data_IF_033713515577
#
_entry.id   IF_033713515577
#
_cell.length_a   1.000
_cell.length_b   1.000
_cell.length_c   1.000
_cell.angle_alpha   90.00
_cell.angle_beta   90.00
_cell.angle_gamma   90.00
#
_symmetry.space_group_name_H-M   'P 1'
#
loop_
_entity.id
_entity.type
_entity.pdbx_description
1 polymer ?
#
# COMPACT_ATOMS: atom_id res chain seq x y z
N UNK A 1 -8.91 -38.16 -1.20
CA UNK A 1 -7.72 -38.40 -0.79
C UNK A 1 -7.80 -36.65 0.10
N UNK A 2 -7.17 -37.52 1.39
CA UNK A 2 -6.84 -36.52 2.45
C UNK A 2 -5.63 -35.48 1.33
N UNK A 3 -5.97 -34.23 1.27
CA UNK A 3 -4.97 -33.25 0.68
C UNK A 3 -3.63 -33.72 2.19
N UNK A 4 -2.78 -33.73 1.44
CA UNK A 4 -1.01 -33.65 2.22
C UNK A 4 -0.88 -32.52 3.05
N UNK A 5 -1.33 -32.57 4.12
CA UNK A 5 -0.96 -31.94 5.10
C UNK A 5 0.56 -31.43 5.04
N UNK A 6 1.25 -30.13 4.80
CA UNK A 6 2.62 -29.39 4.54
C UNK A 6 3.58 -30.17 5.59
N UNK A 7 4.76 -30.73 5.51
CA UNK A 7 5.63 -30.99 6.54
C UNK A 7 5.41 -30.17 7.37
N UNK A 8 5.08 -30.10 9.10
CA UNK A 8 5.63 -29.31 10.29
C UNK A 8 6.99 -28.73 10.61
N UNK A 9 7.63 -27.48 10.00
CA UNK A 9 8.74 -27.34 10.22
C UNK A 9 9.15 -26.65 11.79
N UNK A 10 10.27 -26.96 12.07
CA UNK A 10 10.66 -26.46 13.33
C UNK A 10 11.00 -25.30 12.95
N UNK A 11 9.95 -24.22 13.52
CA UNK A 11 10.22 -22.82 14.01
C UNK A 11 10.55 -21.81 15.20
N UNK A 12 11.99 -22.85 15.82
CA UNK A 12 12.48 -22.43 16.98
C UNK A 12 13.08 -21.14 16.49
N UNK A 13 13.48 -21.09 15.51
CA UNK A 13 13.68 -20.20 14.95
C UNK A 13 13.62 -18.45 15.76
N UNK A 14 11.66 -18.93 15.20
CA UNK A 14 11.27 -17.64 15.45
C UNK A 14 10.93 -17.07 17.15
N UNK A 15 11.25 -17.54 17.71
CA UNK A 15 11.07 -18.03 19.68
C UNK A 15 12.73 -17.27 20.33
N UNK A 16 14.03 -17.73 19.20
CA UNK A 16 15.73 -16.81 19.73
C UNK A 16 15.49 -15.84 18.98
N UNK A 17 14.57 -15.13 17.64
CA UNK A 17 15.16 -14.47 17.14
C UNK A 17 15.26 -12.84 17.87
N UNK A 18 16.44 -12.03 17.85
CA UNK A 18 16.16 -10.94 18.40
C UNK A 18 15.72 -10.14 17.71
N UNK A 19 15.50 -8.54 18.26
CA UNK A 19 15.28 -7.95 17.07
C UNK A 19 16.70 -6.92 16.89
N UNK A 20 16.93 -6.96 15.06
CA UNK A 20 17.89 -6.23 15.19
C UNK A 20 18.13 -4.95 14.30
N UNK A 21 18.76 -3.96 15.55
CA UNK A 21 18.27 -2.73 15.11
C UNK A 21 18.58 -1.96 13.89
N UNK A 22 19.57 -2.44 13.36
CA UNK A 22 20.22 -1.86 12.20
C UNK A 22 19.19 -1.97 11.36
N UNK A 23 18.20 -2.56 11.39
CA UNK A 23 16.86 -2.72 10.23
C UNK A 23 15.55 -1.85 11.03
N UNK A 24 15.53 -0.93 11.80
CA UNK A 24 14.88 -0.27 12.50
C UNK A 24 14.71 0.76 11.94
N UNK A 25 15.60 1.68 11.76
CA UNK A 25 15.58 2.95 11.10
C UNK A 25 15.38 4.04 12.28
N UNK A 26 15.30 3.89 13.39
CA UNK A 26 15.03 4.42 14.81
C UNK A 26 15.68 6.28 14.42
N UNK A 27 16.69 6.23 13.90
CA UNK A 27 16.86 7.73 13.82
C UNK A 27 16.34 8.60 12.58
N UNK A 28 15.68 7.83 11.64
CA UNK A 28 14.57 8.65 11.23
C UNK A 28 13.66 9.46 10.95
N UNK A 29 13.24 10.74 10.65
CA UNK A 29 12.18 11.27 10.49
C UNK A 29 11.38 11.24 9.57
N UNK A 30 10.51 11.89 9.86
CA UNK A 30 9.48 12.25 8.69
C UNK A 30 10.20 12.84 7.58
N UNK A 31 11.02 13.74 7.53
CA UNK A 31 11.14 14.39 6.35
C UNK A 31 12.11 13.43 5.67
N UNK A 32 12.90 12.84 6.47
CA UNK A 32 13.97 11.24 5.89
C UNK A 32 13.22 10.16 4.96
N UNK A 33 12.07 10.03 5.53
CA UNK A 33 11.33 9.05 5.25
C UNK A 33 10.65 9.43 3.48
N UNK A 34 10.25 10.47 3.50
CA UNK A 34 9.36 11.24 2.43
C UNK A 34 10.12 12.04 1.88
N UNK A 35 11.04 11.62 1.32
CA UNK A 35 12.13 12.58 0.10
C UNK A 35 11.90 12.29 -1.43
N UNK A 36 12.22 13.01 -1.74
CA UNK A 36 12.09 12.92 -3.39
C UNK A 36 10.48 13.28 -3.38
N UNK A 37 9.95 12.37 -4.46
CA UNK A 37 8.59 11.87 -4.97
C UNK A 37 7.53 10.89 -3.79
N UNK A 38 8.22 10.57 -2.41
CA UNK A 38 7.88 10.13 -1.61
C UNK A 38 7.11 10.54 -0.91
N UNK A 39 6.82 11.91 -0.49
CA UNK A 39 6.02 12.62 0.40
C UNK A 39 4.57 13.27 -1.20
N UNK A 40 4.26 12.40 -2.14
CA UNK A 40 3.24 13.08 -3.25
C UNK A 40 2.08 12.73 -2.48
N UNK A 41 2.01 11.82 -1.89
CA UNK A 41 0.58 10.89 -1.06
C UNK A 41 0.53 10.56 -0.07
N UNK A 42 -0.19 10.50 1.15
CA UNK A 42 -0.23 10.00 2.42
C UNK A 42 -1.18 8.39 1.99
N UNK A 43 -0.12 7.57 2.23
CA UNK A 43 -0.56 6.38 1.83
C UNK A 43 -0.13 5.16 3.42
N UNK A 44 -1.39 4.86 3.68
CA UNK A 44 -1.18 4.04 4.83
C UNK A 44 -0.12 3.00 4.78
N UNK A 45 0.42 2.47 6.12
CA UNK A 45 1.19 1.34 5.69
C UNK A 45 1.97 1.23 4.37
N UNK A 46 2.60 2.61 4.27
CA UNK A 46 3.84 1.95 3.06
C UNK A 46 5.08 1.72 3.58
N UNK A 47 5.80 1.14 3.17
CA UNK A 47 7.50 0.60 3.33
C UNK A 47 8.01 2.07 3.88
N UNK A 48 8.42 2.09 4.47
CA UNK A 48 10.41 3.04 4.36
C UNK A 48 11.04 3.11 3.75
N UNK A 49 11.24 3.91 2.80
CA UNK A 49 12.36 4.10 1.46
C UNK A 49 13.67 3.43 2.04
N UNK A 50 14.06 3.60 2.69
CA UNK A 50 15.31 3.29 2.81
C UNK A 50 15.14 1.59 3.48
N UNK A 51 14.06 1.37 3.63
CA UNK A 51 14.03 -0.90 3.92
C UNK A 51 13.75 -0.78 2.84
N UNK A 52 13.18 -0.41 2.28
CA UNK A 52 13.37 -1.45 0.31
C UNK A 52 14.53 -1.07 0.02
N UNK A 53 14.98 -0.04 -0.21
CA UNK A 53 16.30 0.09 -0.50
C UNK A 53 17.44 -0.54 -0.03
N UNK A 54 17.40 -1.30 1.15
CA UNK A 54 18.12 -1.56 1.23
C UNK A 54 18.26 -2.98 1.28
N UNK A 55 16.89 -3.82 0.81
CA UNK A 55 16.49 -5.07 0.20
C UNK A 55 16.98 -5.20 -1.09
N UNK A 56 16.42 -4.33 -1.50
CA UNK A 56 16.70 -4.54 -3.14
C UNK A 56 18.57 -4.26 -3.29
N UNK A 57 19.34 -3.35 -2.78
CA UNK A 57 20.52 -3.51 -3.04
C UNK A 57 21.84 -4.81 -2.32
N UNK A 58 20.79 -5.72 -1.24
CA UNK A 58 21.60 -6.57 -0.69
C UNK A 58 21.67 -7.58 -0.99
N UNK A 59 20.25 -7.53 -2.20
CA UNK A 59 20.12 -9.22 -3.26
C UNK A 59 19.59 -8.92 -4.63
N UNK A 60 20.01 -7.81 -5.17
CA UNK A 60 20.03 -7.41 -6.71
C UNK A 60 21.33 -6.54 -7.05
N UNK A 61 21.32 -6.77 -8.32
CA UNK A 61 22.90 -6.00 -8.89
C UNK A 61 21.93 -4.88 -10.06
N UNK A 62 22.49 -3.80 -10.54
CA UNK A 62 22.20 -3.18 -11.37
C UNK A 62 21.31 -3.68 -12.94
N UNK A 63 20.18 -3.52 -13.56
CA UNK A 63 19.85 -3.89 -14.62
C UNK A 63 18.69 -5.25 -13.87
N UNK A 64 18.77 -5.94 -12.57
CA UNK A 64 18.01 -6.12 -12.08
C UNK A 64 16.61 -6.28 -12.43
N UNK A 65 15.74 -7.63 -12.34
CA UNK A 65 14.20 -7.08 -11.93
C UNK A 65 13.79 -6.93 -10.83
N UNK A 66 13.37 -6.03 -10.45
CA UNK A 66 12.48 -6.47 -8.75
C UNK A 66 10.97 -5.86 -9.02
N UNK A 67 10.25 -6.58 -8.81
CA UNK A 67 9.14 -7.11 -8.41
C UNK A 67 8.25 -6.42 -7.06
N UNK A 68 7.26 -5.45 -6.49
CA UNK A 68 6.19 -5.16 -5.86
C UNK A 68 5.23 -5.72 -5.96
N UNK A 69 4.36 -7.03 -5.65
CA UNK A 69 2.94 -7.26 -6.12
C UNK A 69 1.60 -6.72 -5.43
N UNK A 70 2.26 -5.82 -4.66
CA UNK A 70 1.38 -5.33 -3.59
C UNK A 70 2.00 -3.98 -3.53
N UNK A 71 2.40 -2.89 -4.63
CA UNK A 71 2.77 -1.65 -4.69
C UNK A 71 2.30 -0.84 -3.50
N UNK A 72 1.32 -0.54 -3.75
CA UNK A 72 0.81 0.48 -3.11
C UNK A 72 0.99 1.90 -3.34
N UNK A 73 1.95 2.39 -2.56
CA UNK A 73 2.38 4.24 -2.83
C UNK A 73 3.29 4.06 -3.67
N UNK A 74 4.10 2.68 -4.32
CA UNK A 74 5.16 2.00 -4.98
C UNK A 74 6.98 2.64 -4.37
N UNK A 75 6.35 2.39 -3.39
CA UNK A 75 8.20 2.55 -2.35
C UNK A 75 9.11 1.80 -2.74
N UNK A 76 8.76 0.81 -2.88
CA UNK A 76 10.05 -0.31 -3.26
C UNK A 76 10.42 -0.48 -5.00
N UNK A 77 9.21 0.17 -5.94
CA UNK A 77 9.20 0.32 -7.29
C UNK A 77 10.21 1.95 -7.66
N UNK A 78 10.27 2.91 -6.94
CA UNK A 78 10.56 4.13 -6.79
C UNK A 78 12.48 3.84 -6.28
N UNK A 79 12.28 3.23 -5.08
CA UNK A 79 13.37 2.69 -4.76
C UNK A 79 14.30 2.00 -5.83
N UNK A 80 14.00 0.79 -6.72
CA UNK A 80 14.34 -0.08 -7.66
C UNK A 80 14.92 0.99 -8.80
N UNK A 81 14.17 2.12 -9.06
CA UNK A 81 14.71 2.81 -9.91
C UNK A 81 15.85 3.38 -9.74
N UNK A 82 16.07 4.25 -8.65
CA UNK A 82 16.96 5.24 -8.08
C UNK A 82 18.23 4.29 -7.75
N UNK A 83 18.34 2.67 -7.84
CA UNK A 83 19.68 2.06 -7.49
C UNK A 83 19.44 1.52 -8.73
N UNK A 84 19.10 1.65 -9.77
CA UNK A 84 19.46 1.52 -11.28
C UNK A 84 18.90 -0.05 -11.71
N UNK A 85 17.88 -0.32 -11.06
CA UNK A 85 17.00 -1.69 -11.91
C UNK A 85 15.58 -1.23 -12.12
N UNK A 86 15.47 -2.36 -12.53
CA UNK A 86 13.72 -2.50 -13.72
C UNK A 86 12.89 -2.51 -12.00
N UNK A 87 12.02 -1.85 -12.22
CA UNK A 87 10.88 -1.68 -11.08
C UNK A 87 9.47 -2.11 -11.83
N UNK A 88 9.16 -2.94 -10.86
CA UNK A 88 7.25 -3.56 -11.88
C UNK A 88 6.87 -3.40 -10.32
N UNK A 89 5.86 -3.06 -10.38
CA UNK A 89 5.01 -2.75 -9.49
C UNK A 89 3.14 -3.57 -9.85
N UNK A 90 2.62 -3.66 -9.10
CA UNK A 90 1.35 -4.35 -9.28
C UNK A 90 0.77 -3.83 -8.39
N UNK A 91 -0.79 -3.60 -8.04
CA UNK A 91 -1.26 -3.50 -7.19
C UNK A 91 -3.03 -3.79 -7.60
N UNK A 92 -4.15 -4.02 -7.13
CA UNK A 92 -5.69 -3.94 -7.88
C UNK A 92 -6.07 -2.96 -7.42
N UNK A 93 -5.86 -1.78 -6.34
CA UNK A 93 -6.25 -0.40 -6.63
C UNK A 93 -5.92 0.46 -7.16
N UNK A 94 -6.79 1.22 -7.94
CA UNK A 94 -6.35 2.04 -9.04
C UNK A 94 -5.75 3.44 -8.29
N UNK A 95 -5.96 3.42 -7.39
CA UNK A 95 -5.54 4.86 -6.43
C UNK A 95 -3.35 4.36 -6.14
N UNK A 96 -3.61 3.17 -5.82
CA UNK A 96 -2.28 2.82 -5.82
C UNK A 96 -1.50 2.96 -7.21
N UNK A 97 -2.01 2.23 -7.89
CA UNK A 97 -1.90 2.75 -9.61
C UNK A 97 -1.25 4.11 -10.02
N UNK A 98 -2.13 4.90 -9.88
CA UNK A 98 -2.06 6.22 -9.92
C UNK A 98 -0.82 7.23 -8.83
N UNK A 99 -0.92 6.62 -7.82
CA UNK A 99 0.29 6.99 -6.83
C UNK A 99 1.30 6.55 -7.57
N UNK A 100 1.42 5.38 -7.69
CA UNK A 100 3.03 5.03 -7.97
C UNK A 100 3.54 5.49 -9.31
N UNK A 101 2.29 5.72 -10.25
CA UNK A 101 2.79 6.12 -11.35
C UNK A 101 3.28 7.84 -11.52
N UNK A 102 2.18 8.10 -10.64
CA UNK A 102 3.29 9.46 -10.56
C UNK A 102 4.24 10.15 -9.43
N UNK A 103 4.41 9.10 -9.17
CA UNK A 103 6.14 9.18 -8.51
C UNK A 103 6.60 8.89 -9.17
N UNK A 104 6.89 7.95 -10.04
CA UNK A 104 7.93 7.56 -10.71
C UNK A 104 8.14 8.20 -12.22
N UNK A 105 7.29 8.55 -12.23
CA UNK A 105 7.65 9.53 -13.95
C UNK A 105 7.33 10.88 -13.76
N UNK A 106 8.91 11.19 -13.65
CA UNK A 106 9.60 12.49 -13.38
C UNK A 106 9.26 13.45 -14.53
N UNK A 107 8.46 14.41 -14.76
CA UNK A 107 8.17 15.67 -15.27
C UNK A 107 9.11 16.11 -15.63
N UNK A 108 9.61 17.24 -17.37
CA UNK A 108 10.63 17.64 -17.66
C UNK A 108 9.92 19.14 -16.87
N UNK A 109 10.70 19.40 -15.88
CA UNK A 109 10.47 20.89 -15.17
C UNK A 109 9.84 22.22 -15.55
N UNK A 110 10.45 22.62 -17.12
CA UNK A 110 9.86 23.72 -17.66
C UNK A 110 8.29 23.32 -18.49
N UNK A 111 7.96 21.95 -18.46
CA UNK A 111 7.29 21.33 -19.42
C UNK A 111 6.03 21.74 -17.78
N UNK A 112 6.06 21.13 -16.60
CA UNK A 112 5.45 21.10 -15.12
C UNK A 112 5.05 22.46 -14.97
N UNK A 113 6.45 23.35 -14.96
CA UNK A 113 6.11 25.05 -14.69
C UNK A 113 5.01 25.40 -15.68
N UNK A 114 5.35 25.12 -16.84
CA UNK A 114 4.41 25.29 -17.68
C UNK A 114 2.70 25.33 -17.50
N UNK A 115 2.73 23.93 -17.30
CA UNK A 115 1.70 23.48 -17.13
C UNK A 115 0.70 24.24 -15.89
N UNK A 116 1.06 23.99 -14.83
CA UNK A 116 0.84 24.55 -13.49
C UNK A 116 0.22 25.83 -13.13
N UNK A 117 1.09 26.85 -14.35
CA UNK A 117 0.57 28.04 -15.01
C UNK A 117 -0.33 28.40 -15.55
N UNK A 118 -0.88 27.55 -16.66
CA UNK A 118 -1.95 27.47 -17.14
C UNK A 118 -2.97 26.58 -16.11
N UNK A 119 -2.87 25.64 -15.28
CA UNK A 119 -3.59 25.17 -14.58
C UNK A 119 -4.14 26.25 -13.74
N UNK A 120 -3.54 26.69 -12.93
CA UNK A 120 -3.80 28.16 -12.02
C UNK A 120 -4.56 29.05 -12.52
N UNK A 121 -3.94 29.80 -13.30
CA UNK A 121 -4.85 30.85 -14.95
C UNK A 121 -6.51 30.06 -14.75
N UNK A 122 -6.74 28.63 -15.03
CA UNK A 122 -7.69 28.29 -15.51
C UNK A 122 -8.69 27.77 -14.14
N UNK A 123 -8.33 27.85 -12.86
CA UNK A 123 -9.18 27.68 -12.39
C UNK A 123 -9.99 28.14 -11.69
N UNK A 124 -10.06 29.59 -12.06
CA UNK A 124 -11.00 30.82 -12.10
C UNK A 124 -12.43 30.56 -13.22
N UNK A 125 -12.28 30.46 -14.08
CA UNK A 125 -13.16 29.43 -15.26
C UNK A 125 -14.13 28.60 -14.79
N UNK A 126 -13.50 27.72 -13.67
CA UNK A 126 -14.24 26.91 -13.57
C UNK A 126 -15.28 26.78 -12.08
N UNK A 127 -14.70 27.92 -11.09
CA UNK A 127 -15.42 28.15 -10.32
C UNK A 127 -16.74 27.33 -9.79
N UNK A 128 -17.83 27.66 -11.52
CA UNK A 128 -19.24 27.10 -11.14
C UNK A 128 -19.44 26.25 -12.02
N UNK A 129 -19.22 24.70 -11.94
CA UNK A 129 -19.43 24.02 -12.85
C UNK A 129 -20.59 23.41 -12.16
N UNK A 130 -21.47 22.45 -13.26
CA UNK A 130 -22.41 21.70 -12.60
C UNK A 130 -22.28 20.40 -11.78
N UNK A 131 -23.00 20.49 -10.76
CA UNK A 131 -22.55 18.95 -9.98
C UNK A 131 -23.57 18.16 -9.88
N UNK A 132 -24.57 18.13 -10.90
CA UNK A 132 -25.80 17.54 -10.79
C UNK A 132 -25.66 15.91 -11.10
N UNK A 133 -24.66 15.72 -11.80
CA UNK A 133 -23.80 14.31 -11.96
C UNK A 133 -22.90 13.76 -11.06
N UNK A 134 -22.29 14.00 -9.90
CA UNK A 134 -21.94 13.73 -8.69
C UNK A 134 -22.61 12.89 -8.17
N UNK A 135 -21.75 11.72 -7.92
CA UNK A 135 -21.73 10.74 -6.94
C UNK A 135 -22.98 10.86 -5.78
N UNK A 136 -23.64 10.39 -4.83
CA UNK A 136 -24.24 10.87 -4.09
C UNK A 136 -23.33 10.95 -2.90
N UNK A 137 -22.75 9.82 -2.54
CA UNK A 137 -21.81 9.57 -1.45
C UNK A 137 -20.68 11.12 -1.62
N UNK A 138 -20.34 11.96 -2.33
CA UNK A 138 -19.70 12.69 -2.31
C UNK A 138 -20.53 13.69 -1.35
N UNK A 139 -21.78 14.25 -1.74
CA UNK A 139 -22.58 15.04 -0.45
C UNK A 139 -22.50 14.77 0.90
N UNK A 140 -22.22 13.40 1.32
CA UNK A 140 -22.35 12.81 2.73
C UNK A 140 -21.10 13.25 3.34
N UNK A 141 -19.67 12.96 2.24
CA UNK A 141 -18.70 13.51 3.27
C UNK A 141 -17.90 14.60 2.74
N UNK A 142 -18.33 15.99 2.33
CA UNK A 142 -18.04 17.25 1.84
C UNK A 142 -19.17 18.27 2.03
N UNK A 143 -19.03 19.52 2.51
CA UNK A 143 -19.64 20.66 2.70
C UNK A 143 -20.11 20.76 1.35
N UNK A 144 -21.13 21.38 1.13
CA UNK A 144 -21.57 21.75 0.43
C UNK A 144 -21.11 22.93 -0.53
N UNK A 145 -20.46 23.83 0.05
CA UNK A 145 -19.77 25.05 -0.49
C UNK A 145 -18.22 24.68 -1.12
N UNK A 146 -17.99 23.18 -0.75
CA UNK A 146 -16.76 22.81 -1.23
C UNK A 146 -16.68 21.87 -2.66
N UNK A 147 -18.15 21.20 -2.57
CA UNK A 147 -17.75 20.23 -3.79
C UNK A 147 -17.82 21.37 -5.44
N UNK A 148 -18.29 22.52 -5.71
CA UNK A 148 -18.35 22.73 -6.87
C UNK A 148 -16.92 22.85 -7.06
N UNK A 149 -15.78 23.77 -5.90
CA UNK A 149 -14.30 24.09 -6.20
C UNK A 149 -13.95 22.60 -6.66
N UNK A 150 -13.92 21.33 -5.65
CA UNK A 150 -13.48 20.53 -5.97
C UNK A 150 -13.34 20.03 -7.90
N UNK A 151 -14.91 20.14 -7.61
CA UNK A 151 -15.79 19.64 -9.18
C UNK A 151 -14.80 20.33 -10.38
N UNK A 152 -14.75 21.76 -9.97
CA UNK A 152 -13.73 23.15 -11.00
C UNK A 152 -12.74 22.67 -11.13
N UNK A 153 -12.09 22.10 -9.96
CA UNK A 153 -10.36 21.93 -10.19
C UNK A 153 -10.06 20.29 -10.69
N UNK A 154 -10.88 19.54 -10.64
CA UNK A 154 -10.79 18.16 -11.57
C UNK A 154 -11.72 18.10 -13.39
N UNK A 155 -12.21 19.54 -13.48
CA UNK A 155 -12.55 19.98 -14.68
C UNK A 155 -11.37 20.59 -14.99
N UNK A 156 -10.88 21.16 -14.79
CA UNK A 156 -9.39 22.14 -14.74
C UNK A 156 -8.31 21.14 -15.25
N UNK A 157 -8.27 19.78 -14.56
CA UNK A 157 -6.94 18.85 -14.99
C UNK A 157 -7.97 18.17 -16.17
N UNK A 158 -8.71 17.86 -16.69
CA UNK A 158 -9.32 17.32 -17.60
C UNK A 158 -8.53 17.92 -18.76
N UNK A 159 -8.24 18.93 -19.10
CA UNK A 159 -7.90 19.56 -19.87
C UNK A 159 -6.02 19.35 -20.40
N UNK A 160 -5.37 18.32 -19.05
CA UNK A 160 -4.48 17.48 -19.86
C UNK A 160 -4.36 16.14 -20.02
N UNK A 161 -3.13 15.75 -20.81
CA UNK A 161 -3.56 14.60 -21.08
C UNK A 161 -1.80 13.65 -20.73
N UNK A 162 -1.98 12.20 -20.21
CA UNK A 162 -0.44 11.60 -20.16
C UNK A 162 0.37 11.69 -18.42
N UNK A 163 1.16 11.85 -18.30
CA UNK A 163 1.91 12.26 -17.09
C UNK A 163 1.68 13.82 -16.24
N UNK A 164 1.15 14.51 -17.04
CA UNK A 164 0.66 15.88 -16.47
C UNK A 164 -0.22 16.04 -15.59
N UNK A 165 -1.53 14.79 -16.36
CA UNK A 165 -2.47 14.63 -15.93
C UNK A 165 -2.55 13.89 -14.27
N UNK A 166 -1.95 12.69 -14.60
CA UNK A 166 -1.62 11.80 -13.70
C UNK A 166 -0.97 12.47 -12.41
N UNK A 167 -0.09 13.53 -12.28
CA UNK A 167 0.22 14.66 -11.33
C UNK A 167 -0.35 15.22 -11.11
N UNK A 168 -1.44 15.94 -11.31
CA UNK A 168 -2.16 16.94 -11.31
C UNK A 168 -3.43 15.86 -10.30
N UNK A 169 -3.63 14.65 -10.85
CA UNK A 169 -4.98 13.55 -10.06
C UNK A 169 -4.23 13.32 -9.10
N UNK A 170 -2.62 12.85 -9.00
CA UNK A 170 -2.34 12.50 -7.58
C UNK A 170 -2.34 13.81 -6.49
N UNK A 171 -2.51 14.89 -6.93
CA UNK A 171 -2.61 16.05 -6.00
C UNK A 171 -3.82 16.04 -5.14
N UNK A 172 -4.83 16.00 -6.63
CA UNK A 172 -6.41 16.45 -6.09
C UNK A 172 -6.31 15.39 -5.27
N UNK A 173 -6.40 13.91 -5.54
CA UNK A 173 -6.44 12.81 -4.60
C UNK A 173 -5.96 12.87 -3.09
N UNK A 174 -4.84 13.41 -3.23
CA UNK A 174 -4.04 13.75 -1.62
C UNK A 174 -4.70 14.74 -0.98
N UNK A 175 -5.31 16.34 -1.34
CA UNK A 175 -6.00 17.05 -0.63
C UNK A 175 -7.86 16.24 -0.10
N UNK A 176 -8.58 15.56 -0.92
CA UNK A 176 -9.60 15.26 -0.62
C UNK A 176 -10.23 15.25 0.66
N UNK A 177 -9.50 14.67 1.61
CA UNK A 177 -9.00 14.10 3.00
C UNK A 177 -9.23 15.29 3.74
N UNK A 178 -8.57 16.61 3.34
CA UNK A 178 -8.37 17.76 4.36
C UNK A 178 -9.74 18.49 3.88
N UNK A 179 -10.07 18.49 2.53
CA UNK A 179 -11.23 18.64 2.38
C UNK A 179 -12.89 18.79 2.48
N UNK A 180 -12.48 17.08 3.63
CA UNK A 180 -13.82 16.76 3.68
C UNK A 180 -13.89 16.57 5.02
N UNK A 181 -15.57 15.67 5.83
CA UNK A 181 -15.66 15.75 6.85
C UNK A 181 -14.62 14.50 7.40
N UNK A 182 -14.28 13.93 6.55
CA UNK A 182 -13.33 12.68 7.52
C UNK A 182 -12.33 13.57 8.32
N UNK A 183 -12.20 13.12 9.65
CA UNK A 183 -10.86 13.43 10.62
C UNK A 183 -9.48 13.36 10.74
N UNK A 184 -9.09 13.73 10.49
CA UNK A 184 -7.30 13.85 10.56
C UNK A 184 -6.93 12.71 10.86
N UNK A 185 -7.20 12.48 12.09
CA UNK A 185 -6.55 12.01 12.91
C UNK A 185 -6.83 10.46 12.95
N UNK A 186 -7.96 9.70 11.91
CA UNK A 186 -8.43 8.91 11.69
C UNK A 186 -7.99 8.08 10.59
N UNK A 187 -7.93 6.93 10.66
CA UNK A 187 -7.36 6.34 9.00
C UNK A 187 -8.77 5.53 8.58
N UNK A 188 -9.42 4.86 9.96
CA UNK A 188 -10.51 4.68 9.48
C UNK A 188 -11.99 5.90 8.73
N UNK A 189 -13.07 5.01 8.14
CA UNK A 189 -13.87 6.15 7.99
C UNK A 189 -14.65 6.68 9.14
N UNK A 190 -14.22 8.24 9.32
CA UNK A 190 -14.83 8.36 10.61
C UNK A 190 -14.95 10.22 10.55
N UNK A 191 -16.38 10.71 9.96
CA UNK A 191 -16.82 11.79 10.06
C UNK A 191 -16.55 12.31 11.45
N UNK A 192 -16.43 13.63 11.30
CA UNK A 192 -16.08 14.62 12.11
C UNK A 192 -17.04 16.01 12.17
N UNK A 193 -17.73 15.76 12.52
CA UNK A 193 -19.40 17.35 11.64
C UNK A 193 -18.71 18.69 12.17
N UNK A 194 -18.14 18.66 13.60
CA UNK A 194 -17.29 19.75 13.85
C UNK A 194 -15.61 20.51 13.12
N UNK A 195 -15.70 19.32 12.26
CA UNK A 195 -13.94 19.67 11.67
C UNK A 195 -14.22 20.84 11.23
N UNK A 196 -14.74 21.69 10.55
CA UNK A 196 -14.63 22.95 9.96
C UNK A 196 -15.91 24.26 10.75
N UNK A 197 -16.18 23.95 12.26
CA UNK A 197 -16.49 25.01 13.10
C UNK A 197 -16.03 26.24 13.06
N UNK A 198 -14.62 26.22 12.83
CA UNK A 198 -13.83 27.26 13.13
C UNK A 198 -13.53 28.00 11.74
N UNK A 199 -13.09 27.27 10.06
CA UNK A 199 -12.94 27.90 9.03
C UNK A 199 -13.00 26.89 8.09
N UNK A 200 -14.37 27.19 6.98
CA UNK A 200 -14.21 26.15 5.79
C UNK A 200 -13.08 25.95 5.51
N UNK A 201 -12.54 25.11 4.46
CA UNK A 201 -11.20 24.79 3.68
C UNK A 201 -11.30 25.58 2.61
N UNK A 202 -10.47 26.07 1.98
CA UNK A 202 -10.22 26.38 0.17
C UNK A 202 -9.58 25.30 -0.56
N UNK A 203 -10.23 24.90 -1.04
CA UNK A 203 -9.74 23.78 -1.90
C UNK A 203 -8.68 24.08 -2.74
N UNK A 204 -8.99 25.18 -3.77
CA UNK A 204 -8.03 25.80 -4.48
C UNK A 204 -7.29 26.06 -4.08
N UNK A 205 -6.72 26.87 -2.77
CA UNK A 205 -5.16 26.97 -1.96
C UNK A 205 -4.89 26.10 -1.74
N UNK A 206 -5.53 24.72 -0.91
CA UNK A 206 -4.86 23.74 -0.45
C UNK A 206 -4.39 22.78 -1.85
N UNK A 207 -4.90 22.80 -2.75
CA UNK A 207 -4.64 21.56 -4.08
C UNK A 207 -3.30 23.12 -4.92
N UNK A 208 -3.14 24.41 -4.89
CA UNK A 208 -1.99 24.92 -5.28
C UNK A 208 -1.09 24.77 -4.37
N UNK A 209 -1.03 25.00 -3.05
CA UNK A 209 0.18 24.69 -2.37
C UNK A 209 0.54 23.22 -2.16
N UNK A 210 -0.15 22.04 -2.63
CA UNK A 210 0.23 20.92 -2.38
C UNK A 210 1.00 20.42 -4.06
N UNK A 211 0.31 20.91 -5.16
CA UNK A 211 0.89 20.93 -6.49
C UNK A 211 2.43 21.80 -6.50
N UNK A 212 2.16 22.99 -5.58
CA UNK A 212 3.91 23.03 -5.66
C UNK A 212 4.71 23.24 -4.83
N UNK A 213 4.33 22.11 -3.32
CA UNK A 213 4.86 20.92 -2.68
C UNK A 213 5.38 19.76 -4.29
N UNK A 214 4.71 19.95 -4.74
CA UNK A 214 4.68 18.31 -5.39
C UNK A 214 5.91 18.69 -6.86
N UNK A 215 5.86 20.15 -6.93
CA UNK A 215 6.78 20.14 -8.43
C UNK A 215 8.10 20.19 -7.58
N UNK A 216 8.23 20.86 -6.62
CA UNK A 216 9.71 20.61 -5.82
C UNK A 216 10.51 19.40 -6.01
N UNK A 217 9.71 18.18 -5.83
CA UNK A 217 9.76 17.20 -5.21
C UNK A 217 10.17 16.74 -6.78
N UNK A 218 9.37 16.97 -7.66
CA UNK A 218 9.50 16.71 -9.35
C UNK A 218 10.92 16.97 -9.54
N UNK A 219 11.75 18.43 -9.31
CA UNK A 219 12.52 19.00 -10.05
C UNK A 219 13.95 17.89 -9.00
N UNK A 220 13.61 17.56 -8.13
CA UNK A 220 15.00 16.96 -6.87
C UNK A 220 14.81 15.66 -7.99
N UNK A 221 13.89 14.93 -8.28
CA UNK A 221 13.90 13.64 -8.41
C UNK A 221 14.24 13.62 -10.11
N UNK A 222 13.96 14.91 -11.24
CA UNK A 222 14.67 14.73 -12.17
C UNK A 222 15.99 14.84 -12.61
N UNK A 223 16.96 16.09 -11.89
CA UNK A 223 17.90 16.45 -11.37
C UNK A 223 18.61 14.85 -10.62
N UNK A 224 18.19 14.27 -9.90
CA UNK A 224 18.79 12.92 -9.57
C UNK A 224 18.93 12.00 -10.62
N UNK A 225 17.95 12.09 -11.56
CA UNK A 225 18.12 10.91 -12.40
C UNK A 225 18.75 11.34 -14.03
N UNK A 226 19.23 12.52 -14.25
CA UNK A 226 19.35 12.75 -15.15
C UNK A 226 20.60 12.37 -15.93
N UNK A 227 21.69 11.77 -15.13
CA UNK A 227 22.66 10.87 -15.56
C UNK A 227 22.43 9.48 -16.17
N UNK A 228 20.85 8.88 -15.47
CA UNK A 228 20.40 7.63 -15.59
C UNK A 228 19.34 7.50 -17.11
N UNK A 229 20.49 6.90 -18.32
CA UNK A 229 19.71 6.52 -19.30
C UNK A 229 18.44 5.08 -18.91
N UNK A 230 17.60 6.04 -19.61
CA UNK A 230 16.38 4.72 -19.76
C UNK A 230 15.97 4.85 -18.18
N UNK A 231 15.62 5.39 -17.65
CA UNK A 231 14.65 5.65 -16.32
C UNK A 231 13.43 5.59 -16.16
N UNK A 232 12.39 6.20 -17.66
CA UNK A 232 11.52 5.58 -17.92
C UNK A 232 10.96 4.46 -18.47
N UNK A 233 11.66 4.02 -19.15
CA UNK A 233 11.93 2.81 -19.64
C UNK A 233 12.02 1.19 -18.96
N UNK A 234 12.63 1.68 -17.62
CA UNK A 234 12.82 1.07 -16.63
C UNK A 234 11.70 0.35 -15.79
N UNK A 235 10.56 0.84 -15.86
CA UNK A 235 9.28 0.34 -15.25
C UNK A 235 8.35 0.01 -15.70
N UNK A 236 7.21 -0.93 -15.10
CA UNK A 236 5.79 -1.15 -15.51
C UNK A 236 4.72 -0.77 -14.34
N UNK A 237 4.08 -0.40 -14.60
CA UNK A 237 2.72 -0.70 -13.09
C UNK A 237 1.69 -0.71 -13.91
N UNK A 238 0.89 -1.76 -13.41
CA UNK A 238 0.01 -2.39 -13.35
C UNK A 238 -1.22 -2.38 -12.47
N UNK A 239 -2.55 -2.31 -13.15
CA UNK A 239 -3.60 -2.44 -12.18
C UNK A 239 -3.94 -4.01 -11.98
N UNK A 240 -3.43 -5.30 -11.48
CA UNK A 240 -3.50 -6.20 -11.40
C UNK A 240 -3.61 -7.26 -10.12
N UNK A 241 -4.38 -8.40 -10.53
CA UNK A 241 -4.74 -8.96 -9.15
C UNK A 241 -3.10 -10.11 -8.80
N UNK A 242 -2.38 -9.74 -7.99
CA UNK A 242 -1.28 -10.80 -7.93
C UNK A 242 -1.16 -11.94 -7.81
N UNK A 243 -2.45 -12.39 -8.01
CA UNK A 243 -2.49 -13.92 -7.54
C UNK A 243 -2.32 -14.24 -9.59
N UNK A 244 -2.52 -13.25 -10.56
CA UNK A 244 -2.18 -13.11 -11.81
C UNK A 244 -1.18 -12.36 -12.69
N UNK A 245 -0.31 -12.18 -12.61
CA UNK A 245 1.05 -10.81 -12.87
C UNK A 245 1.04 -11.03 -14.38
N UNK A 246 0.78 -9.62 -15.21
CA UNK A 246 1.08 -10.22 -16.33
C UNK A 246 2.18 -10.29 -16.98
N UNK A 247 3.44 -10.69 -16.37
CA UNK A 247 4.49 -11.16 -16.68
C UNK A 247 4.98 -12.59 -16.80
N UNK A 248 6.29 -12.60 -17.59
CA UNK A 248 6.82 -13.69 -18.28
C UNK A 248 7.30 -15.05 -17.07
N UNK A 249 7.27 -16.02 -16.85
CA UNK A 249 7.97 -16.59 -16.46
C UNK A 249 9.55 -16.37 -15.93
N UNK A 250 9.78 -16.59 -14.87
CA UNK A 250 11.37 -16.66 -14.78
C UNK A 250 11.86 -15.38 -15.46
N UNK A 251 11.35 -14.21 -15.05
CA UNK A 251 11.82 -12.55 -15.53
C UNK A 251 12.45 -11.61 -14.13
N UNK A 252 11.58 -12.30 -13.06
CA UNK A 252 11.99 -11.16 -12.01
C UNK A 252 13.31 -11.65 -11.11
N UNK A 253 14.21 -11.09 -11.03
CA UNK A 253 15.16 -11.23 -9.93
C UNK A 253 14.90 -11.37 -8.18
N UNK A 254 13.96 -10.50 -8.15
CA UNK A 254 13.94 -10.19 -6.71
C UNK A 254 12.02 -9.61 -6.62
N UNK A 255 11.19 -10.32 -6.07
CA UNK A 255 10.18 -9.32 -5.52
C UNK A 255 10.69 -9.10 -3.89
N UNK A 256 10.38 -7.92 -4.21
CA UNK A 256 10.28 -7.36 -2.41
C UNK A 256 8.95 -6.18 -2.25
N UNK A 257 8.40 -7.47 -0.95
CA UNK A 257 6.89 -6.48 -0.53
C UNK A 257 6.94 -6.75 0.72
N UNK A 258 5.46 -6.00 1.11
CA UNK A 258 4.71 -5.84 2.28
C UNK A 258 3.31 -6.01 1.73
N UNK A 259 2.90 -7.62 2.25
CA UNK A 259 1.46 -7.48 1.34
C UNK A 259 0.05 -7.57 2.30
N UNK A 260 -1.24 -7.36 2.20
CA UNK A 260 -1.74 -6.90 2.79
C UNK A 260 -1.93 -7.72 4.10
N UNK A 261 -2.11 -7.10 5.19
CA UNK A 261 -1.72 -7.95 7.06
C UNK A 261 -3.32 -8.51 7.18
N UNK A 262 -3.63 -9.76 7.63
CA UNK A 262 -4.35 -10.62 8.39
C UNK A 262 -5.84 -9.44 8.28
N UNK A 263 -6.88 -8.98 7.92
CA UNK A 263 -8.01 -8.40 8.47
C UNK A 263 -7.73 -6.89 9.15
N UNK A 264 -6.75 -6.25 8.73
CA UNK A 264 -5.89 -5.10 9.11
C UNK A 264 -6.72 -3.60 8.76
N UNK A 265 -6.75 -3.97 7.15
CA UNK A 265 -7.21 -2.62 6.83
C UNK A 265 -8.32 -3.18 5.25
N UNK A 266 -9.65 -2.29 5.04
CA UNK A 266 -10.56 -2.51 3.95
C UNK A 266 -9.83 -1.43 3.23
N UNK A 267 -9.24 -1.48 2.83
CA UNK A 267 -8.28 -0.89 1.55
C UNK A 267 -9.50 0.15 1.11
N UNK A 268 -10.20 -0.67 0.24
CA UNK A 268 -11.36 -0.03 -0.43
C UNK A 268 -11.83 1.44 0.66
N UNK A 269 -12.02 1.22 1.98
CA UNK A 269 -12.60 2.44 2.67
C UNK A 269 -11.85 3.23 2.98
N UNK A 270 -10.13 3.16 2.92
CA UNK A 270 -9.63 4.32 3.22
C UNK A 270 -9.67 5.21 2.15
N UNK A 271 -9.68 4.35 1.03
CA UNK A 271 -9.66 5.29 -0.29
C UNK A 271 -11.02 5.50 -0.44
N UNK A 272 -12.27 5.25 0.09
CA UNK A 272 -13.42 5.61 -0.55
C UNK A 272 -13.54 6.91 -1.27
N UNK A 273 -12.94 8.14 -0.93
CA UNK A 273 -13.18 9.89 -0.79
C UNK A 273 -12.23 9.75 -2.57
N UNK A 274 -11.28 9.57 -2.59
CA UNK A 274 -10.62 9.03 -4.54
C UNK A 274 -11.69 8.49 -5.28
N UNK A 275 -11.96 7.30 -4.93
CA UNK A 275 -12.98 6.26 -5.67
C UNK A 275 -14.03 6.87 -6.01
N UNK A 276 -14.79 7.79 -4.88
CA UNK A 276 -16.14 8.70 -5.04
C UNK A 276 -15.57 9.71 -6.50
N UNK A 277 -14.59 9.89 -6.27
CA UNK A 277 -13.95 11.36 -6.92
C UNK A 277 -13.62 11.36 -8.33
N UNK A 278 -12.86 9.89 -8.68
CA UNK A 278 -12.56 9.35 -9.87
C UNK A 278 -13.06 8.24 -9.82
N UNK A 279 -14.48 8.02 -9.93
CA UNK A 279 -14.95 6.32 -10.30
C UNK A 279 -15.01 6.39 -11.60
N UNK A 280 -15.33 7.28 -12.26
CA UNK A 280 -15.59 7.17 -13.75
C UNK A 280 -14.10 6.68 -14.19
N UNK A 281 -13.34 6.85 -13.66
CA UNK A 281 -11.64 6.55 -14.21
C UNK A 281 -11.36 5.06 -13.68
N UNK A 282 -12.35 4.54 -12.55
CA UNK A 282 -12.04 3.54 -12.01
C UNK A 282 -13.25 2.76 -11.58
N UNK A 283 -13.55 1.84 -12.06
CA UNK A 283 -14.56 0.91 -11.91
C UNK A 283 -15.01 0.24 -10.68
N UNK A 284 -15.50 0.92 -9.69
CA UNK A 284 -15.12 0.71 -7.95
C UNK A 284 -15.93 -0.70 -7.45
N UNK A 285 -17.10 -1.28 -8.08
CA UNK A 285 -17.65 -1.97 -7.15
C UNK A 285 -17.27 -3.52 -7.50
N UNK A 286 -16.89 -3.72 -8.43
CA UNK A 286 -15.94 -4.71 -8.57
C UNK A 286 -14.50 -5.49 -7.79
N UNK A 287 -13.97 -4.08 -7.71
CA UNK A 287 -12.53 -3.83 -6.95
C UNK A 287 -12.76 -4.59 -5.75
N UNK A 288 -13.66 -4.00 -4.79
CA UNK A 288 -13.84 -4.53 -3.22
C UNK A 288 -14.12 -5.68 -2.67
N UNK A 289 -14.57 -6.59 -3.64
CA UNK A 289 -14.91 -8.34 -3.45
C UNK A 289 -13.53 -9.26 -3.99
N UNK A 290 -12.01 -7.78 -4.69
CA UNK A 290 -10.91 -8.83 -5.01
C UNK A 290 -9.89 -8.60 -3.85
N UNK A 291 -9.99 -7.32 -3.04
CA UNK A 291 -9.14 -6.95 -1.74
C UNK A 291 -8.54 -8.41 -1.23
N UNK A 292 -7.31 -8.73 -1.02
CA UNK A 292 -7.20 -9.85 -0.23
C UNK A 292 -7.37 -9.52 1.42
N UNK A 293 -7.91 -10.40 2.49
CA UNK A 293 -7.99 -9.56 3.68
C UNK A 293 -9.34 -9.12 3.97
N UNK A 294 -10.10 -8.72 2.82
CA UNK A 294 -11.44 -8.63 2.95
C UNK A 294 -12.49 -9.65 3.90
N UNK A 295 -13.08 -8.53 4.91
CA UNK A 295 -13.63 -9.84 6.09
C UNK A 295 -15.45 -9.95 4.74
N UNK A 296 -15.57 -9.35 3.85
CA UNK A 296 -16.72 -9.70 2.93
C UNK A 296 -16.82 -10.84 2.18
N UNK A 297 -15.32 -11.28 1.80
CA UNK A 297 -15.35 -12.43 1.22
C UNK A 297 -15.67 -13.74 1.66
N UNK A 298 -17.29 -14.53 1.42
CA UNK A 298 -17.53 -15.79 1.53
C UNK A 298 -16.95 -17.16 0.67
N UNK A 299 -16.09 -17.40 0.20
CA UNK A 299 -15.22 -18.00 -0.53
C UNK A 299 -14.00 -18.56 -0.15
N UNK A 300 -14.27 -19.60 0.88
CA UNK A 300 -13.19 -19.59 1.82
C UNK A 300 -12.44 -21.34 1.29
N UNK A 301 -11.33 -21.51 0.53
CA UNK A 301 -10.82 -22.56 0.87
C UNK A 301 -10.29 -23.12 1.73
N UNK A 302 -10.19 -24.23 2.34
CA UNK A 302 -9.69 -24.69 3.29
C UNK A 302 -8.30 -25.50 3.05
N UNK A 303 -7.74 -25.34 1.96
CA UNK A 303 -6.47 -25.95 1.36
C UNK A 303 -5.58 -25.11 1.84
N UNK A 304 -4.38 -25.14 2.81
CA UNK A 304 -3.27 -24.53 2.78
C UNK A 304 -2.35 -25.11 3.01
N UNK A 305 -1.07 -24.31 2.48
CA UNK A 305 0.15 -25.51 2.07
C UNK A 305 1.04 -24.84 3.84
N UNK A 306 0.33 -24.77 4.94
CA UNK A 306 0.50 -24.81 6.35
C UNK A 306 -0.41 -25.21 7.23
N UNK A 307 -0.09 -26.04 8.04
CA UNK A 307 -0.27 -26.56 8.99
C UNK A 307 -0.51 -25.60 10.20
N UNK A 308 0.52 -24.63 10.51
CA UNK A 308 -0.11 -23.40 11.52
C UNK A 308 -1.40 -22.68 10.75
N UNK A 309 -1.38 -22.24 9.58
CA UNK A 309 -2.86 -22.04 9.25
C UNK A 309 -3.82 -22.40 9.68
N UNK A 310 -3.72 -23.94 9.28
CA UNK A 310 -5.02 -24.75 9.84
C UNK A 310 -5.40 -24.76 11.33
N UNK A 311 -4.38 -24.70 12.13
CA UNK A 311 -4.61 -24.61 13.28
C UNK A 311 -5.42 -22.92 13.64
N UNK A 312 -4.78 -21.88 13.23
CA UNK A 312 -5.16 -20.64 13.77
C UNK A 312 -6.47 -21.03 13.11
N UNK A 313 -6.79 -21.35 11.90
CA UNK A 313 -8.28 -20.56 11.27
C UNK A 313 -9.46 -22.33 12.14
N UNK A 314 -9.03 -23.30 12.74
CA UNK A 314 -9.67 -24.08 13.41
C UNK A 314 -10.04 -23.56 15.54
N UNK A 315 -9.12 -22.62 15.55
CA UNK A 315 -8.95 -21.60 16.39
C UNK A 315 -9.50 -21.01 16.79
N UNK A 316 -9.97 -19.81 15.72
CA UNK A 316 -10.77 -18.78 14.97
C UNK A 316 -12.31 -19.04 15.08
N UNK A 317 -12.31 -19.97 13.79
CA UNK A 317 -13.44 -20.33 13.53
C UNK A 317 -14.49 -21.33 15.16
N UNK A 318 -14.16 -21.96 15.99
CA UNK A 318 -14.67 -21.98 17.14
C UNK A 318 -15.41 -21.31 17.95
N UNK A 319 -14.62 -19.77 17.44
CA UNK A 319 -15.12 -18.86 18.63
C UNK A 319 -15.90 -17.60 17.70
N UNK A 320 -15.40 -17.37 16.68
CA UNK A 320 -16.44 -16.48 15.56
C UNK A 320 -15.65 -17.47 13.95
N UNK A 321 -17.23 -18.29 13.90
CA UNK A 321 -17.31 -18.54 12.09
C UNK A 321 -16.57 -17.79 11.14
N UNK A 322 -17.32 -16.59 11.37
CA UNK A 322 -16.98 -15.70 9.89
C UNK A 322 -15.48 -15.12 10.23
N UNK A 323 -15.16 -14.82 11.43
CA UNK A 323 -13.58 -14.66 11.78
C UNK A 323 -12.67 -15.50 10.80
N UNK A 324 -12.92 -16.91 11.30
CA UNK A 324 -12.14 -18.11 10.42
C UNK A 324 -12.50 -18.07 9.08
N UNK A 325 -13.65 -17.86 8.59
CA UNK A 325 -13.92 -17.82 7.43
C UNK A 325 -12.39 -16.77 6.60
N UNK A 326 -13.03 -15.87 6.61
CA UNK A 326 -12.38 -14.45 6.95
C UNK A 326 -10.34 -14.59 6.65
N UNK A 327 -9.96 -15.41 7.41
CA UNK A 327 -8.71 -15.71 7.63
C UNK A 327 -8.26 -16.74 6.85
N UNK A 328 -8.97 -18.03 6.69
CA UNK A 328 -9.27 -18.90 5.92
C UNK A 328 -8.78 -18.67 4.54
N UNK A 329 -9.93 -17.42 3.95
CA UNK A 329 -9.84 -16.98 2.69
C UNK A 329 -8.33 -15.75 2.11
N UNK A 330 -7.73 -15.40 3.38
CA UNK A 330 -6.90 -14.51 3.74
C UNK A 330 -5.43 -15.32 2.85
N UNK A 331 -5.36 -16.45 4.13
CA UNK A 331 -3.93 -17.45 3.91
C UNK A 331 -4.16 -18.04 2.11
N UNK A 332 -5.55 -18.57 1.66
CA UNK A 332 -5.33 -19.45 0.65
C UNK A 332 -5.53 -18.60 -0.46
N UNK A 333 -5.50 -17.01 -0.47
CA UNK A 333 -5.45 -16.02 -1.35
C UNK A 333 -3.71 -16.00 -1.62
N UNK A 334 -3.39 -15.23 0.01
CA UNK A 334 -1.63 -15.54 0.15
C UNK A 334 -1.31 -16.40 -0.58
N UNK A 335 -1.22 -17.42 -0.39
CA UNK A 335 -0.49 -18.55 -1.20
C UNK A 335 -0.69 -18.91 -2.25
N UNK A 336 -1.89 -18.60 -3.12
CA UNK A 336 -1.96 -18.42 -4.57
C UNK A 336 -1.32 -17.36 -5.44
N UNK A 337 -1.22 -16.05 -4.76
CA UNK A 337 -0.20 -15.00 -5.00
C UNK A 337 1.63 -15.72 -4.73
N UNK A 338 1.87 -16.75 -3.63
CA UNK A 338 2.94 -16.99 -3.28
C UNK A 338 3.08 -18.03 -4.70
N UNK A 339 2.31 -18.71 -5.18
CA UNK A 339 2.83 -19.30 -6.17
C UNK A 339 2.45 -19.11 -7.86
N UNK A 340 2.17 -17.79 -7.79
CA UNK A 340 2.33 -16.72 -9.01
C UNK A 340 3.92 -15.81 -8.55
N UNK A 341 4.18 -15.89 -7.71
CA UNK A 341 5.49 -14.99 -7.42
C UNK A 341 6.71 -16.13 -7.45
N UNK A 342 6.62 -17.38 -7.76
CA UNK A 342 7.75 -18.12 -7.40
C UNK A 342 7.39 -18.54 -8.96
N UNK A 343 6.18 -18.43 -9.76
CA UNK A 343 6.17 -18.68 -11.41
C UNK A 343 7.31 -17.41 -12.34
N UNK A 344 6.81 -16.35 -12.11
CA UNK A 344 7.59 -15.10 -12.93
C UNK A 344 9.15 -15.01 -11.56
N UNK A 345 9.64 -15.24 -11.14
CA UNK A 345 10.92 -15.66 -10.08
C UNK A 345 11.79 -16.06 -10.96
N UNK A 346 13.20 -15.87 -11.07
CA UNK A 346 14.26 -16.89 -11.98
C UNK A 346 15.24 -17.83 -10.89
N UNK A 347 15.28 -18.89 -11.23
CA UNK A 347 16.12 -19.99 -10.99
C UNK A 347 16.79 -19.31 -9.16
N UNK A 348 17.46 -18.41 -9.65
CA UNK A 348 18.48 -17.74 -8.33
C UNK A 348 17.53 -16.71 -7.42
N UNK A 349 16.39 -16.48 -8.75
CA UNK A 349 15.90 -15.38 -7.72
C UNK A 349 15.33 -15.15 -6.63
N UNK A 350 15.10 -13.97 -5.50
CA UNK A 350 14.78 -14.02 -4.07
C UNK A 350 13.42 -13.57 -3.93
N UNK A 351 13.04 -13.75 -2.78
CA UNK A 351 11.43 -12.95 -2.53
C UNK A 351 11.76 -12.95 -0.81
N UNK A 352 11.30 -11.18 -0.76
CA UNK A 352 11.46 -10.35 0.43
C UNK A 352 10.13 -10.33 0.76
N UNK A 353 9.61 -10.16 2.16
CA UNK A 353 8.05 -10.48 2.70
C UNK A 353 8.82 -9.35 4.00
N UNK A 354 8.01 -8.21 3.71
CA UNK A 354 7.98 -7.85 4.84
C UNK A 354 6.69 -8.02 5.27
N UNK A 355 6.12 -8.68 6.81
CA UNK A 355 5.01 -8.97 7.15
C UNK A 355 5.61 -9.04 9.44
N UNK A 356 4.27 -8.45 9.79
CA UNK A 356 4.13 -8.19 11.04
C UNK A 356 2.98 -9.39 11.31
N UNK A 357 3.21 -10.21 12.65
CA UNK A 357 2.83 -11.20 13.57
C UNK A 357 1.47 -10.46 14.46
N UNK A 358 0.13 -10.92 14.66
CA UNK A 358 -1.29 -9.84 15.04
C UNK A 358 -1.76 -10.87 16.00
N UNK A 359 -2.93 -10.35 16.45
CA UNK A 359 -3.79 -11.21 17.79
C UNK A 359 -4.86 -10.81 16.94
N UNK A 360 -5.94 -11.86 17.07
CA UNK A 360 -7.35 -11.74 16.52
C UNK A 360 -8.27 -12.08 18.17
N UNK A 361 -8.95 -11.94 18.34
CA UNK A 361 -9.75 -12.38 19.40
C UNK A 361 -9.05 -13.42 20.28
N UNK A 362 -8.16 -12.70 20.82
CA UNK A 362 -7.33 -13.79 21.67
C UNK A 362 -6.20 -15.18 21.18
N UNK A 363 -6.63 -14.86 19.63
CA UNK A 363 -5.88 -16.03 19.06
C UNK A 363 -4.60 -15.02 18.14
N UNK A 364 -3.09 -15.57 18.72
CA UNK A 364 -2.22 -15.60 18.18
C UNK A 364 -2.57 -16.07 16.44
N UNK A 365 -1.84 -14.40 15.79
CA UNK A 365 -1.89 -15.00 13.94
C UNK A 365 -0.71 -14.77 13.95
N UNK A 366 0.40 -15.93 13.28
CA UNK A 366 1.85 -16.29 12.99
C UNK A 366 1.99 -16.23 12.18
N UNK A 367 1.27 -14.52 11.08
CA UNK A 367 1.96 -14.74 9.63
C UNK A 367 3.25 -15.11 9.02
N UNK A 368 4.47 -14.81 9.83
CA UNK A 368 5.41 -14.88 9.35
C UNK A 368 5.55 -16.68 9.39
N UNK A 369 5.23 -17.03 10.40
CA UNK A 369 5.65 -18.72 10.76
C UNK A 369 4.63 -19.53 9.42
N UNK A 370 3.62 -19.44 9.42
CA UNK A 370 2.43 -19.65 8.18
C UNK A 370 3.28 -19.29 6.86
N UNK A 371 3.93 -17.93 6.94
CA UNK A 371 4.60 -18.05 5.16
C UNK A 371 5.67 -18.52 4.77
N UNK A 372 6.85 -18.58 6.27
CA UNK A 372 7.01 -19.81 5.69
C UNK A 372 7.23 -21.12 5.69
N UNK A 373 5.99 -21.98 6.39
CA UNK A 373 5.55 -22.91 5.90
C UNK A 373 5.38 -23.44 4.68
N UNK A 374 4.37 -22.06 3.98
CA UNK A 374 3.93 -22.01 2.76
C UNK A 374 4.82 -22.71 1.58
N UNK A 375 6.06 -21.36 1.70
CA UNK A 375 6.90 -21.10 0.57
C UNK A 375 8.08 -22.99 0.58
N UNK A 376 7.95 -22.73 2.00
CA UNK A 376 8.97 -24.03 2.32
C UNK A 376 8.02 -25.77 1.43
N UNK A 377 6.74 -25.73 1.78
CA UNK A 377 5.86 -26.66 0.83
C UNK A 377 5.94 -26.24 -0.53
N UNK A 378 6.70 -25.03 -1.05
CA UNK A 378 6.54 -24.80 -2.33
C UNK A 378 7.97 -24.77 -2.68
N UNK A 379 8.76 -25.54 -2.20
CA UNK A 379 10.34 -26.21 -2.19
C UNK A 379 11.20 -24.30 -2.59
N UNK A 380 10.67 -23.84 -1.89
CA UNK A 380 11.73 -22.63 -1.55
C UNK A 380 12.12 -22.18 -0.14
N UNK A 381 13.16 -22.59 0.19
CA UNK A 381 13.91 -22.06 1.69
C UNK A 381 13.58 -20.96 1.98
N UNK A 382 13.70 -21.08 3.54
CA UNK A 382 14.16 -19.48 3.83
C UNK A 382 15.80 -19.38 4.40
N UNK A 383 16.23 -18.34 3.82
CA UNK A 383 17.31 -17.75 3.72
C UNK A 383 17.63 -17.30 4.78
N UNK A 384 17.34 -16.46 5.25
CA UNK A 384 17.17 -15.36 6.65
C UNK A 384 15.93 -14.80 6.96
N UNK A 385 15.95 -14.60 8.10
CA UNK A 385 15.25 -14.07 9.02
C UNK A 385 15.69 -12.85 9.92
N UNK A 386 14.87 -11.57 9.76
CA UNK A 386 15.00 -10.58 10.82
C UNK A 386 14.34 -10.04 11.35
N UNK A 387 13.84 -9.73 12.99
CA UNK A 387 12.84 -9.40 13.33
C UNK A 387 13.36 -7.96 13.74
N UNK A 388 12.77 -7.05 13.68
CA UNK A 388 12.98 -5.51 14.06
C UNK A 388 11.42 -4.27 14.57
N UNK A 389 11.84 -3.65 15.01
CA UNK A 389 10.57 -2.87 15.64
C UNK A 389 10.21 -1.80 14.79
N UNK A 390 9.19 -1.54 14.96
CA UNK A 390 8.83 -0.16 13.67
C UNK A 390 8.71 0.92 14.96
N UNK A 391 9.65 1.73 14.70
CA UNK A 391 9.79 3.11 15.95
C UNK A 391 8.84 4.07 15.82
N UNK A 392 8.15 4.07 14.65
CA UNK A 392 6.84 4.82 14.23
C UNK A 392 5.58 4.75 13.65
N UNK A 393 4.81 4.48 14.36
CA UNK A 393 3.23 3.82 13.54
C UNK A 393 2.05 5.03 13.85
N UNK A 394 1.87 5.47 12.33
CA UNK A 394 0.47 5.75 12.09
C UNK A 394 -0.47 5.82 12.72
N UNK A 395 -0.74 4.35 13.47
CA UNK A 395 -1.65 3.68 13.59
C UNK A 395 -1.86 3.23 15.43
N UNK A 396 -3.03 3.20 15.63
CA UNK A 396 -3.14 2.76 17.43
C UNK A 396 -2.27 1.46 17.46
N UNK A 397 -1.24 1.59 17.84
CA UNK A 397 0.29 0.56 18.20
C UNK A 397 -1.04 -0.65 19.31
N UNK A 398 -2.13 -0.91 19.75
CA UNK A 398 -2.97 -1.11 20.94
C UNK A 398 -4.30 -1.56 20.56
N UNK A 399 -4.66 -2.56 20.82
CA UNK A 399 -5.72 -3.47 20.68
C UNK A 399 -6.49 -3.96 21.96
N UNK A 400 -7.76 -3.79 21.96
CA UNK A 400 -8.44 -5.43 22.93
C UNK A 400 -8.00 -6.20 22.68
N UNK A 401 -7.23 -7.32 23.87
CA UNK A 401 -7.54 -8.47 23.17
C UNK A 401 -8.67 -9.36 23.30
N UNK A 402 -9.51 -8.73 23.70
CA UNK A 402 -10.83 -9.56 23.57
C UNK A 402 -11.74 -9.07 22.15
N UNK A 403 -12.03 -7.63 22.02
CA UNK A 403 -12.94 -7.53 21.36
C UNK A 403 -11.75 -7.59 19.36
N UNK A 404 -10.61 -7.53 19.55
CA UNK A 404 -9.82 -6.67 18.45
C UNK A 404 -9.23 -5.51 18.14
N UNK A 405 -10.56 -4.41 19.01
CA UNK A 405 -10.52 -3.56 18.61
C UNK A 405 -9.66 -2.54 18.32
N UNK A 406 -9.09 -1.59 17.75
CA UNK A 406 -8.07 -0.52 18.31
C UNK A 406 -8.80 0.18 19.67
N UNK A 407 -7.53 0.64 20.34
CA UNK A 407 -7.82 0.72 21.83
C UNK A 407 -6.61 2.22 21.93
N UNK A 408 -7.09 2.90 22.61
CA UNK A 408 -6.11 4.12 23.28
C UNK A 408 -4.98 3.13 23.84
N UNK A 409 -3.68 3.68 24.46
CA UNK A 409 -2.72 3.41 24.96
C UNK A 409 -2.87 3.44 25.93
N UNK A 410 -4.06 4.31 26.43
CA UNK A 410 -4.15 4.93 27.92
C UNK A 410 -5.37 3.55 28.39
N UNK A 411 -6.04 2.44 27.48
CA UNK A 411 -6.70 1.31 28.48
C UNK A 411 -5.95 0.52 29.33
N UNK A 412 -6.50 0.08 30.13
CA UNK A 412 -6.28 -0.73 31.20
C UNK A 412 -5.76 -2.30 30.35
N UNK A 413 -6.86 -2.65 29.53
CA UNK A 413 -6.87 -3.91 29.25
C UNK A 413 -6.31 -3.63 27.87
N UNK A 414 -4.96 -3.85 27.22
CA UNK A 414 -4.93 -3.28 26.21
C UNK A 414 -3.04 -4.53 25.59
N UNK A 415 -3.18 -5.19 24.26
CA UNK A 415 -2.08 -5.27 23.55
C UNK A 415 -1.41 -4.83 22.98
N UNK A 416 -0.30 -4.81 21.59
CA UNK A 416 0.66 -4.09 21.44
C UNK A 416 -0.36 -5.13 19.77
N UNK A 417 -0.56 -4.29 19.16
CA UNK A 417 -1.09 -5.18 17.24
C UNK A 417 -0.62 -5.26 16.63
N UNK A 418 0.47 -4.91 16.73
CA UNK A 418 2.24 -5.38 15.78
C UNK A 418 3.20 -5.08 17.05
N UNK A 419 3.88 -6.03 17.65
CA UNK A 419 4.90 -5.63 18.41
C UNK A 419 5.80 -5.80 17.94
N UNK A 420 6.25 -6.59 16.54
CA UNK A 420 7.33 -6.61 15.41
C UNK A 420 7.42 -7.10 13.93
N UNK A 421 7.84 -6.70 13.77
CA UNK A 421 7.63 -6.72 12.13
C UNK A 421 8.74 -7.48 11.68
N UNK A 422 8.88 -8.56 10.55
CA UNK A 422 9.92 -9.74 10.22
C UNK A 422 9.85 -9.21 8.88
N UNK A 423 11.46 -9.56 8.30
CA UNK A 423 11.53 -9.75 6.80
C UNK A 423 12.05 -11.07 6.45
N UNK A 424 11.34 -11.22 5.83
CA UNK A 424 12.19 -12.94 5.35
C UNK A 424 12.64 -13.12 4.31
N UNK A 425 13.79 -13.30 4.10
CA UNK A 425 14.04 -13.52 2.63
C UNK A 425 14.14 -14.96 2.28
N UNK A 426 13.81 -15.04 1.16
CA UNK A 426 13.94 -16.72 0.90
C UNK A 426 14.16 -16.91 -0.51
N UNK A 427 14.53 -18.14 -1.34
CA UNK A 427 15.54 -18.54 -2.06
C UNK A 427 15.65 -19.80 -2.22
N UNK A 428 16.44 -19.94 -3.29
CA UNK A 428 16.86 -21.51 -3.67
C UNK A 428 18.05 -21.76 -3.00
#
# INVERSE_FOLDING_TARGET
>A
MQPSLGYRLDLSLFTTLRNDESWSFRGLTQKDTNYLTHCYHRYPAKFIPQLARRIIEENTSVDDVVLDPFCGSGSAVLEALLSGRFGYGSDINPLAHLITKAKTTPINPKVLESSIEYLFSSLKYYRKTSIESLPKGIFSWFPENVIPELNGILRAIDGFDNDVKTFFLCAFSQILKACSFWSMYSIKPYKEHDKFARAMPNPVEIFQRHVLKMQSRNEELYSAILDMDGFNSMKSIEICDAKRLPLEGKTVSLVVTSPPYVTSYEYADIHQLTLMWLGKLFPSEQIRKKFIGSVSRKDSRSEFLSYIAHEVVGKLSKNDEGLGRAVSAYFSDMQDCFKEMLRVLKPLGRIAIVIGNTTLRGVGISNAQVFVEMFANMDLSLKRAVSREVPSKYLPSTRDPSTGRFVSAKSSNMVLAYPQEYILLFGN
#
